data_IF_148829886831
#
_entry.id   IF_148829886831
#
_cell.length_a   1.000
_cell.length_b   1.000
_cell.length_c   1.000
_cell.angle_alpha   90.00
_cell.angle_beta   90.00
_cell.angle_gamma   90.00
#
_symmetry.space_group_name_H-M   'P 1'
#
loop_
_entity.id
_entity.type
_entity.pdbx_description
1 polymer ?
#
# COMPACT_ATOMS: atom_id res chain seq x y z
N UNK A 1 -2.24 -35.11 68.90
CA UNK A 1 -2.68 -35.18 67.06
C UNK A 1 -1.50 -34.12 66.85
N UNK A 2 -0.80 -34.08 65.48
CA UNK A 2 0.27 -32.56 65.35
C UNK A 2 -0.13 -31.52 64.81
N UNK A 3 -0.36 -30.19 65.57
CA UNK A 3 -0.61 -29.45 64.32
C UNK A 3 0.88 -28.85 63.95
N UNK A 4 0.66 -28.65 62.60
CA UNK A 4 1.90 -28.27 61.65
C UNK A 4 1.38 -26.75 61.51
N UNK A 5 2.20 -26.35 62.04
CA UNK A 5 2.78 -24.69 61.52
C UNK A 5 3.73 -24.45 60.50
N UNK A 6 3.02 -23.97 59.64
CA UNK A 6 3.77 -23.38 58.30
C UNK A 6 4.27 -22.19 58.53
N UNK A 7 4.99 -21.58 58.67
CA UNK A 7 6.09 -20.54 58.47
C UNK A 7 6.60 -20.12 57.00
N UNK A 8 5.53 -19.29 56.66
CA UNK A 8 5.40 -18.77 55.42
C UNK A 8 7.17 -17.81 55.53
N UNK A 9 8.23 -17.68 55.43
CA UNK A 9 9.25 -17.03 55.00
C UNK A 9 9.02 -15.65 53.97
N UNK A 10 8.74 -14.73 54.36
CA UNK A 10 8.68 -13.59 53.19
C UNK A 10 9.86 -13.52 52.16
N UNK A 11 9.62 -13.97 51.01
CA UNK A 11 10.28 -14.34 49.46
C UNK A 11 10.54 -12.38 49.19
N UNK A 12 11.94 -12.56 49.70
CA UNK A 12 12.27 -10.81 49.05
C UNK A 12 12.27 -10.93 47.59
N UNK A 13 11.61 -9.20 47.76
CA UNK A 13 11.42 -8.03 46.88
C UNK A 13 12.40 -8.61 45.98
N UNK A 14 11.85 -9.02 44.67
CA UNK A 14 12.94 -8.41 43.13
C UNK A 14 12.66 -7.34 42.74
N UNK A 15 13.03 -5.99 43.30
CA UNK A 15 12.42 -4.85 42.83
C UNK A 15 12.88 -5.08 40.93
N UNK A 16 11.89 -5.11 40.00
CA UNK A 16 12.33 -5.08 38.64
C UNK A 16 12.58 -4.02 38.56
N UNK A 17 13.32 -3.29 37.64
CA UNK A 17 13.48 -2.03 37.27
C UNK A 17 12.27 -1.73 36.28
N UNK A 18 11.18 -1.08 36.80
CA UNK A 18 10.36 -0.45 35.72
C UNK A 18 11.31 -0.35 34.12
N UNK A 19 10.65 -0.68 33.57
CA UNK A 19 11.03 -1.21 32.00
C UNK A 19 9.96 0.02 31.32
N UNK A 20 10.67 1.45 31.31
CA UNK A 20 10.02 2.32 30.57
C UNK A 20 9.12 1.93 29.47
N UNK A 21 7.38 2.16 30.02
CA UNK A 21 6.24 2.18 28.88
C UNK A 21 6.78 3.13 27.91
N UNK A 22 6.51 2.08 26.93
CA UNK A 22 6.73 3.19 25.19
C UNK A 22 5.67 3.86 25.28
N UNK A 23 5.74 5.14 25.70
CA UNK A 23 5.25 6.16 26.06
C UNK A 23 3.85 5.85 24.85
N UNK A 24 2.97 5.91 24.90
CA UNK A 24 1.92 5.81 23.51
C UNK A 24 1.63 6.63 23.21
N UNK A 25 1.78 6.98 22.10
CA UNK A 25 2.37 8.34 20.55
C UNK A 25 0.87 9.25 20.89
N UNK A 26 0.95 10.68 21.97
CA UNK A 26 -0.02 11.32 21.97
C UNK A 26 -0.83 11.74 20.99
N UNK A 27 -2.24 11.73 20.69
CA UNK A 27 -2.86 12.14 19.60
C UNK A 27 -2.61 14.03 19.67
N UNK A 28 -2.64 14.04 18.15
CA UNK A 28 -2.64 15.41 18.07
C UNK A 28 -3.29 16.33 18.48
N UNK A 29 -2.88 17.58 19.17
CA UNK A 29 -3.34 18.55 20.08
C UNK A 29 -4.49 19.36 19.08
N UNK A 30 -4.90 19.33 17.74
CA UNK A 30 -5.57 20.44 16.78
C UNK A 30 -6.97 20.29 17.55
N UNK A 31 -7.34 21.49 17.78
CA UNK A 31 -8.53 21.76 18.91
C UNK A 31 -9.79 22.04 17.63
N UNK A 32 -9.56 22.91 16.26
CA UNK A 32 -10.82 22.77 15.71
C UNK A 32 -11.53 21.48 15.15
N UNK A 33 -10.70 20.61 15.12
CA UNK A 33 -11.59 19.22 14.66
C UNK A 33 -10.59 17.84 15.15
N UNK A 34 -11.00 17.09 15.89
CA UNK A 34 -10.16 16.17 16.55
C UNK A 34 -9.07 14.95 15.75
N UNK A 35 -7.60 15.34 15.99
CA UNK A 35 -7.10 14.74 14.81
C UNK A 35 -5.97 13.98 15.43
N UNK A 36 -6.53 12.23 15.04
CA UNK A 36 -5.83 10.98 15.09
C UNK A 36 -4.99 10.81 15.38
N UNK A 37 -4.01 11.55 14.51
CA UNK A 37 -2.52 11.29 14.16
C UNK A 37 -1.33 11.85 15.46
N UNK A 38 -0.62 10.98 15.30
CA UNK A 38 0.73 10.85 16.45
C UNK A 38 1.05 12.14 16.45
N UNK A 39 1.65 12.48 17.60
CA UNK A 39 2.41 14.10 17.43
C UNK A 39 3.93 13.52 17.29
N UNK A 40 4.50 14.75 16.58
CA UNK A 40 5.63 14.78 16.07
C UNK A 40 6.32 14.70 17.86
N UNK A 41 8.28 14.04 17.85
CA UNK A 41 8.66 14.40 18.80
C UNK A 41 8.95 15.44 19.56
N UNK A 42 8.61 15.68 20.72
CA UNK A 42 8.56 17.14 21.62
C UNK A 42 7.69 17.95 20.84
N UNK A 43 7.11 17.86 20.10
CA UNK A 43 6.07 18.97 19.73
C UNK A 43 4.56 18.19 19.67
N UNK A 44 3.39 18.88 20.26
CA UNK A 44 1.81 19.10 20.47
C UNK A 44 1.41 19.20 19.28
N UNK A 45 1.61 18.67 18.22
CA UNK A 45 1.16 18.81 16.79
C UNK A 45 1.89 17.53 15.99
N UNK A 46 0.69 16.89 15.54
CA UNK A 46 1.47 15.75 13.93
C UNK A 46 1.73 16.34 12.63
N UNK A 47 2.62 15.97 12.08
CA UNK A 47 2.80 17.04 10.85
C UNK A 47 2.18 17.41 9.78
N UNK A 48 1.10 17.45 10.01
CA UNK A 48 0.12 18.15 9.12
C UNK A 48 -0.53 19.51 9.50
N UNK A 49 -0.67 19.16 11.05
CA UNK A 49 -0.33 20.38 11.69
C UNK A 49 0.24 21.19 12.43
N UNK A 50 1.53 20.48 12.61
CA UNK A 50 2.64 21.28 12.69
C UNK A 50 3.23 22.84 12.20
N UNK A 51 2.26 23.40 11.27
CA UNK A 51 2.09 24.58 11.25
C UNK A 51 1.94 25.70 11.73
N UNK A 52 0.49 25.06 12.88
CA UNK A 52 -0.15 26.34 13.44
C UNK A 52 0.64 26.26 15.16
N UNK A 53 2.06 25.26 15.13
CA UNK A 53 2.69 25.53 15.98
C UNK A 53 3.57 26.93 15.76
N UNK A 54 3.83 28.12 16.14
CA UNK A 54 4.49 29.32 15.93
C UNK A 54 6.25 28.65 16.44
N UNK A 55 6.51 27.95 17.64
CA UNK A 55 7.45 27.92 17.93
C UNK A 55 8.15 26.30 17.30
N UNK A 56 7.37 25.30 16.56
CA UNK A 56 8.08 24.15 16.22
C UNK A 56 9.46 24.52 15.30
N UNK A 57 9.99 23.68 15.19
CA UNK A 57 11.20 24.04 14.06
C UNK A 57 10.57 23.84 12.58
N UNK A 58 9.77 23.98 12.18
CA UNK A 58 9.16 23.77 10.93
C UNK A 58 8.25 24.71 10.41
N UNK A 59 9.02 25.02 9.05
CA UNK A 59 8.14 26.24 7.93
C UNK A 59 7.41 25.59 6.86
N UNK A 60 6.77 26.35 6.32
CA UNK A 60 5.95 26.20 5.08
C UNK A 60 7.34 25.90 3.89
N UNK A 61 7.06 24.63 3.00
CA UNK A 61 8.07 24.04 2.03
C UNK A 61 8.18 25.63 0.92
N UNK A 62 9.30 25.45 0.94
CA UNK A 62 9.96 26.62 -0.09
C UNK A 62 9.68 26.22 -1.36
N UNK A 63 8.91 24.76 -1.51
CA UNK A 63 8.58 24.74 -3.20
C UNK A 63 7.00 25.03 -3.90
N UNK A 64 7.70 25.89 -5.16
CA UNK A 64 6.33 26.34 -5.77
C UNK A 64 6.24 25.93 -7.00
N UNK A 65 4.80 25.21 -7.40
CA UNK A 65 4.89 24.32 -8.45
C UNK A 65 4.92 25.09 -9.84
N UNK A 66 5.19 24.32 -10.71
CA UNK A 66 5.19 24.88 -11.97
C UNK A 66 3.37 24.83 -12.24
N UNK A 67 3.06 24.40 -12.56
CA UNK A 67 1.63 24.04 -12.41
C UNK A 67 0.84 25.51 -12.12
N UNK A 68 1.04 25.31 -11.25
CA UNK A 68 -0.35 26.43 -10.53
C UNK A 68 0.35 27.86 -10.08
N UNK A 69 1.83 27.58 -9.58
CA UNK A 69 2.30 28.84 -9.00
C UNK A 69 1.91 28.79 -7.41
N UNK A 70 1.44 27.86 -6.96
CA UNK A 70 1.30 27.95 -5.41
C UNK A 70 2.66 27.16 -4.62
N UNK A 71 2.80 27.82 -3.58
CA UNK A 71 3.91 27.27 -2.64
C UNK A 71 3.41 25.78 -1.83
N UNK A 72 3.77 25.27 -1.88
CA UNK A 72 3.61 23.89 -1.34
C UNK A 72 3.11 24.14 0.00
N UNK A 73 1.63 23.63 0.64
CA UNK A 73 1.56 23.81 1.87
C UNK A 73 2.28 22.88 2.87
N UNK A 74 2.96 21.85 2.60
CA UNK A 74 3.83 20.68 3.54
C UNK A 74 4.76 21.45 4.43
N UNK A 75 4.60 21.13 5.42
CA UNK A 75 5.84 21.32 6.74
C UNK A 75 6.84 21.05 6.00
N UNK A 76 8.08 22.08 6.02
CA UNK A 76 9.54 21.90 5.91
C UNK A 76 10.48 21.85 7.29
N UNK A 77 11.45 21.23 7.49
CA UNK A 77 12.30 20.82 8.50
C UNK A 77 13.26 22.80 8.42
N UNK A 78 13.05 23.51 9.92
CA UNK A 78 13.74 25.01 9.78
C UNK A 78 15.36 24.39 9.91
N UNK A 79 15.96 24.46 8.39
CA UNK A 79 17.84 24.16 9.06
C UNK A 79 17.94 25.16 10.01
N UNK A 80 19.23 25.39 10.88
CA UNK A 80 19.64 26.12 11.74
C UNK A 80 20.40 27.37 11.68
N UNK A 81 20.76 27.38 10.35
CA UNK A 81 20.94 28.48 9.53
C UNK A 81 19.60 28.99 8.99
N UNK A 82 19.49 30.23 9.25
CA UNK A 82 18.81 31.28 9.34
C UNK A 82 18.54 31.76 7.60
N UNK A 83 19.16 31.37 6.25
CA UNK A 83 18.52 31.70 4.54
C UNK A 83 18.61 30.24 3.88
N UNK A 84 18.53 29.02 4.72
CA UNK A 84 18.45 28.19 4.20
C UNK A 84 16.97 27.87 3.37
N UNK A 85 16.66 27.66 2.14
CA UNK A 85 15.61 27.00 1.57
C UNK A 85 15.49 25.44 1.92
N UNK A 86 14.16 25.42 2.56
CA UNK A 86 14.21 23.99 3.48
C UNK A 86 12.63 23.39 2.38
N UNK A 87 12.59 22.25 2.28
CA UNK A 87 11.32 21.74 0.92
C UNK A 87 11.36 20.36 2.27
N UNK A 88 9.48 19.96 2.29
CA UNK A 88 8.91 18.91 2.57
C UNK A 88 9.79 17.73 2.41
N UNK A 89 9.49 16.53 2.82
CA UNK A 89 10.29 15.46 2.70
C UNK A 89 10.07 14.47 1.52
N UNK A 90 8.98 14.90 1.06
CA UNK A 90 8.37 14.76 -0.59
C UNK A 90 9.29 15.52 -1.64
N UNK A 91 9.37 16.97 -1.43
CA UNK A 91 10.09 17.43 -2.64
C UNK A 91 11.50 17.39 -1.97
N UNK A 92 12.16 17.50 -1.24
CA UNK A 92 13.80 17.36 -0.29
C UNK A 92 13.87 15.88 -1.56
N UNK A 93 13.24 14.58 -1.78
CA UNK A 93 13.75 13.49 -2.08
C UNK A 93 13.52 14.46 -3.57
N UNK A 94 12.72 14.68 -4.43
CA UNK A 94 12.68 15.18 -5.77
C UNK A 94 14.19 16.17 -6.34
N UNK A 95 14.34 16.94 -4.93
CA UNK A 95 14.92 17.72 -5.64
C UNK A 95 16.73 16.95 -5.50
N UNK A 96 16.72 15.92 -4.76
CA UNK A 96 17.82 15.24 -4.40
C UNK A 96 18.39 14.54 -5.58
N UNK A 97 17.08 14.11 -6.18
CA UNK A 97 16.98 13.31 -7.34
C UNK A 97 17.20 13.73 -8.76
N UNK A 98 17.00 15.22 -8.81
CA UNK A 98 17.48 16.49 -9.56
C UNK A 98 18.36 17.02 -9.76
N UNK A 99 19.28 16.95 -8.46
CA UNK A 99 20.54 17.56 -8.53
C UNK A 99 21.91 16.13 -9.29
N UNK A 100 21.29 15.02 -8.38
CA UNK A 100 21.56 13.55 -8.59
C UNK A 100 21.82 13.55 -10.06
N UNK A 101 20.56 13.72 -11.30
CA UNK A 101 20.63 13.77 -12.43
C UNK A 101 21.66 14.63 -13.38
N UNK A 102 21.69 15.97 -12.81
CA UNK A 102 23.05 16.62 -12.79
C UNK A 102 24.47 16.68 -13.03
N UNK A 103 24.94 15.74 -11.53
CA UNK A 103 25.95 15.40 -11.35
C UNK A 103 26.29 14.59 -12.55
N UNK A 104 25.04 13.31 -12.87
CA UNK A 104 25.87 12.10 -14.03
C UNK A 104 26.08 12.64 -15.11
N UNK A 105 25.34 14.04 -15.60
CA UNK A 105 25.59 14.31 -16.46
C UNK A 105 26.98 15.26 -16.86
N UNK A 106 27.30 16.13 -15.87
CA UNK A 106 28.66 16.69 -15.65
C UNK A 106 29.87 16.08 -15.93
N UNK A 107 29.76 14.73 -15.46
CA UNK A 107 31.03 13.74 -15.42
C UNK A 107 31.25 12.66 -16.42
N UNK A 108 32.06 12.84 -17.53
CA UNK A 108 32.34 11.97 -18.36
C UNK A 108 33.58 11.61 -17.61
N UNK A 109 33.58 10.17 -17.53
CA UNK A 109 34.72 9.89 -16.83
C UNK A 109 36.20 9.62 -17.35
N UNK A 110 37.27 9.36 -16.92
CA UNK A 110 38.19 9.52 -17.48
C UNK A 110 39.01 8.37 -18.07
N UNK A 111 39.36 9.12 -19.39
CA UNK A 111 39.98 8.03 -20.57
C UNK A 111 41.41 7.41 -19.47
N UNK A 112 41.52 6.48 -19.50
CA UNK A 112 42.50 5.23 -19.58
C UNK A 112 43.53 5.25 -20.87
N UNK A 113 44.28 5.84 -20.84
CA UNK A 113 46.12 5.64 -21.52
C UNK A 113 45.99 4.59 -22.79
N UNK A 114 45.99 4.94 -23.62
CA UNK A 114 46.94 4.24 -24.98
C UNK A 114 48.07 3.11 -24.44
N UNK A 115 46.89 1.88 -25.20
CA UNK A 115 47.95 0.96 -25.35
C UNK A 115 48.60 1.28 -27.02
N UNK A 116 49.44 1.06 -27.52
CA UNK A 116 49.65 1.37 -29.04
C UNK A 116 49.51 0.02 -29.42
N UNK A 117 48.61 -0.25 -30.46
CA UNK A 117 48.93 -1.24 -31.83
C UNK A 117 48.20 -0.58 -32.61
N UNK A 118 48.84 -0.01 -33.84
CA UNK A 118 48.09 0.60 -35.16
C UNK A 118 47.19 -0.41 -35.54
N UNK A 119 46.16 0.21 -35.87
CA UNK A 119 45.10 -0.49 -37.34
C UNK A 119 44.29 1.27 -37.14
N UNK A 120 44.16 1.70 -38.60
CA UNK A 120 43.13 2.84 -38.76
C UNK A 120 42.16 3.38 -38.16
N UNK A 121 43.12 4.88 -38.07
CA UNK A 121 41.84 5.99 -37.97
C UNK A 121 40.19 5.90 -39.01
N UNK A 122 39.42 5.46 -38.50
CA UNK A 122 37.96 6.21 -39.62
C UNK A 122 37.21 7.26 -38.34
N UNK A 123 37.38 8.12 -39.45
CA UNK A 123 36.14 9.31 -38.54
C UNK A 123 35.10 9.46 -38.25
N UNK A 124 34.19 9.50 -37.50
CA UNK A 124 32.87 9.03 -37.22
C UNK A 124 32.41 10.05 -38.02
N UNK A 125 32.58 11.37 -37.51
CA UNK A 125 32.16 12.52 -38.84
C UNK A 125 31.64 12.30 -40.12
N UNK A 126 32.13 11.57 -41.05
CA UNK A 126 31.74 12.00 -42.27
C UNK A 126 30.33 11.17 -42.83
N UNK A 127 29.64 10.83 -41.64
CA UNK A 127 28.61 10.18 -41.62
C UNK A 127 28.18 8.74 -42.94
N UNK A 128 29.26 8.46 -43.02
CA UNK A 128 29.44 6.85 -43.92
C UNK A 128 29.73 5.81 -43.02
N UNK A 129 28.95 4.79 -42.78
CA UNK A 129 29.86 3.63 -41.92
C UNK A 129 29.74 2.39 -43.15
N UNK A 130 31.09 2.13 -43.29
CA UNK A 130 31.63 0.24 -43.62
C UNK A 130 30.59 -0.31 -43.30
N UNK A 131 30.56 -1.64 -44.34
CA UNK A 131 29.44 -2.80 -43.51
C UNK A 131 30.39 -4.01 -42.13
N UNK A 132 32.05 -3.00 -42.19
CA UNK A 132 32.72 -3.54 -41.37
C UNK A 132 31.89 -3.48 -39.62
N UNK A 133 32.45 -1.86 -40.02
CA UNK A 133 31.40 -0.99 -38.92
C UNK A 133 30.35 -1.32 -38.52
N UNK A 134 29.83 -1.04 -39.52
CA UNK A 134 27.83 -1.83 -39.47
C UNK A 134 27.72 -3.40 -38.24
N UNK A 135 28.62 -3.94 -38.92
CA UNK A 135 28.37 -5.35 -38.49
C UNK A 135 28.89 -5.40 -37.17
N UNK A 136 29.73 -4.68 -36.80
CA UNK A 136 30.72 -4.99 -35.32
C UNK A 136 29.38 -3.51 -34.34
N UNK A 137 28.76 -2.79 -34.36
CA UNK A 137 27.77 -2.12 -33.81
C UNK A 137 26.82 -3.10 -33.89
N UNK A 138 26.45 -3.74 -34.53
CA UNK A 138 24.99 -4.48 -34.83
C UNK A 138 25.01 -5.59 -33.48
N UNK A 139 26.72 -5.87 -33.54
CA UNK A 139 27.76 -7.07 -32.56
C UNK A 139 27.56 -6.67 -30.94
N UNK A 140 27.97 -5.17 -30.92
CA UNK A 140 27.65 -4.62 -29.74
C UNK A 140 26.82 -4.64 -29.17
N UNK A 141 25.73 -3.89 -29.93
CA UNK A 141 23.83 -3.76 -29.73
C UNK A 141 23.35 -5.24 -29.12
N UNK A 142 23.92 -6.12 -29.81
CA UNK A 142 23.16 -7.46 -29.70
C UNK A 142 23.96 -7.74 -28.61
N UNK A 143 25.01 -7.70 -28.25
CA UNK A 143 25.69 -8.56 -26.82
C UNK A 143 25.28 -7.09 -25.44
N UNK A 144 24.72 -6.43 -25.47
CA UNK A 144 23.92 -5.42 -24.75
C UNK A 144 22.86 -5.49 -24.32
N UNK A 145 22.24 -6.04 -25.75
CA UNK A 145 21.04 -6.21 -25.21
C UNK A 145 20.90 -7.40 -24.45
N UNK A 146 21.89 -8.29 -25.05
CA UNK A 146 21.55 -10.03 -23.82
C UNK A 146 22.60 -9.56 -22.94
N UNK A 147 22.86 -8.97 -22.47
CA UNK A 147 23.34 -8.76 -20.99
C UNK A 147 22.16 -7.89 -20.34
N UNK A 148 21.37 -6.87 -20.46
CA UNK A 148 20.03 -6.05 -19.92
C UNK A 148 18.95 -7.94 -19.84
N UNK A 149 18.71 -8.40 -20.87
CA UNK A 149 17.64 -9.46 -20.70
C UNK A 149 18.04 -10.67 -19.04
N UNK A 150 19.58 -10.66 -19.56
CA UNK A 150 20.03 -11.23 -18.18
C UNK A 150 20.27 -10.86 -17.22
N UNK A 151 20.59 -9.09 -16.67
CA UNK A 151 20.31 -8.70 -15.23
C UNK A 151 18.62 -8.18 -15.22
N UNK A 152 18.03 -8.08 -16.07
CA UNK A 152 16.48 -8.55 -15.88
C UNK A 152 15.59 -9.92 -15.37
N UNK A 153 16.18 -10.80 -15.78
CA UNK A 153 16.09 -12.53 -15.28
C UNK A 153 16.67 -12.34 -13.84
N UNK A 154 18.22 -11.94 -13.77
CA UNK A 154 18.90 -12.12 -12.16
C UNK A 154 17.96 -11.47 -11.18
N UNK A 155 17.05 -10.06 -11.77
CA UNK A 155 16.81 -9.30 -10.81
C UNK A 155 15.35 -9.69 -10.56
N UNK A 156 14.72 -10.47 -11.60
CA UNK A 156 13.70 -11.33 -11.15
C UNK A 156 13.51 -12.65 -10.45
N UNK A 157 14.93 -13.44 -10.43
CA UNK A 157 15.04 -14.73 -9.63
C UNK A 157 15.26 -13.67 -8.10
N UNK A 158 16.09 -12.71 -8.22
CA UNK A 158 16.04 -11.89 -6.66
C UNK A 158 14.89 -11.55 -5.97
N UNK A 159 14.17 -10.89 -6.45
CA UNK A 159 12.52 -10.20 -5.90
C UNK A 159 11.98 -11.51 -5.47
N UNK A 160 11.90 -13.02 -6.48
CA UNK A 160 11.41 -14.08 -5.89
C UNK A 160 11.76 -14.81 -4.85
N UNK A 161 13.64 -14.99 -4.99
CA UNK A 161 14.15 -15.39 -3.06
C UNK A 161 13.70 -14.74 -2.83
N UNK A 162 14.17 -13.15 -2.43
CA UNK A 162 13.07 -12.42 -1.47
C UNK A 162 11.68 -12.39 -0.92
N UNK A 163 11.04 -12.25 -1.49
CA UNK A 163 9.52 -12.60 -1.44
C UNK A 163 9.58 -13.72 -0.45
N UNK A 164 9.96 -14.77 -1.10
CA UNK A 164 10.18 -16.24 -0.46
C UNK A 164 10.63 -16.18 1.00
N UNK A 165 11.79 -15.54 0.98
CA UNK A 165 12.43 -15.08 2.29
C UNK A 165 11.24 -14.12 3.29
N UNK A 166 10.76 -13.20 3.04
CA UNK A 166 9.94 -12.53 3.59
C UNK A 166 8.58 -13.35 4.17
N UNK A 167 8.93 -14.24 3.10
CA UNK A 167 7.30 -14.71 3.18
C UNK A 167 7.17 -15.54 4.35
N UNK A 168 8.64 -16.66 4.38
CA UNK A 168 8.81 -17.62 5.39
C UNK A 168 9.01 -16.90 7.08
N UNK A 169 9.79 -15.48 6.87
CA UNK A 169 10.02 -15.05 8.05
C UNK A 169 8.46 -14.33 8.06
N UNK A 170 8.01 -13.73 7.76
CA UNK A 170 6.69 -13.46 8.25
C UNK A 170 5.68 -14.52 8.99
N UNK A 171 5.59 -16.12 8.07
CA UNK A 171 5.14 -16.81 8.50
C UNK A 171 5.50 -17.36 10.15
N UNK A 172 6.82 -17.23 10.06
CA UNK A 172 7.70 -17.63 11.08
C UNK A 172 7.43 -16.81 12.74
N UNK A 173 7.40 -15.13 12.00
CA UNK A 173 6.87 -14.35 13.22
C UNK A 173 5.39 -14.92 13.61
N UNK A 174 4.47 -14.97 12.54
CA UNK A 174 3.06 -15.23 12.58
C UNK A 174 3.15 -16.49 14.05
N UNK A 175 4.24 -17.47 13.46
CA UNK A 175 3.71 -18.78 14.18
C UNK A 175 4.59 -18.45 15.58
N UNK A 176 5.02 -17.61 16.06
CA UNK A 176 5.97 -17.29 17.39
C UNK A 176 5.11 -16.43 18.02
N UNK A 177 4.36 -15.65 17.49
CA UNK A 177 3.11 -14.53 17.86
C UNK A 177 1.92 -14.94 18.34
N UNK A 178 1.30 -15.70 17.21
CA UNK A 178 -0.15 -16.68 17.75
C UNK A 178 -0.12 -18.35 17.78
N UNK A 179 1.74 -18.65 18.48
CA UNK A 179 1.64 -19.68 18.77
C UNK A 179 1.57 -20.80 17.66
N UNK A 180 1.86 -22.11 17.51
CA UNK A 180 1.58 -23.15 16.81
C UNK A 180 0.48 -23.77 16.37
N UNK A 181 -0.42 -23.09 17.21
CA UNK A 181 -2.02 -23.55 17.86
C UNK A 181 -2.41 -24.46 16.77
N UNK A 182 -2.93 -23.09 15.53
CA UNK A 182 -3.87 -22.73 14.55
C UNK A 182 -3.30 -23.67 13.36
N UNK A 183 -2.10 -24.06 13.06
CA UNK A 183 -2.12 -24.99 12.18
C UNK A 183 -1.36 -26.06 12.36
N UNK A 184 -1.07 -26.46 13.30
CA UNK A 184 -0.34 -28.36 13.52
C UNK A 184 -1.48 -29.05 13.75
N UNK A 185 -2.59 -28.51 14.11
CA UNK A 185 -3.74 -29.62 14.64
C UNK A 185 -3.58 -29.16 16.20
N UNK A 186 -4.12 -30.09 17.06
CA UNK A 186 -4.52 -30.18 18.81
C UNK A 186 -3.02 -30.90 19.00
N UNK A 187 -2.43 -31.49 18.45
CA UNK A 187 -0.77 -31.96 19.34
C UNK A 187 0.37 -31.86 19.22
N UNK A 188 -0.41 -29.83 18.77
CA UNK A 188 1.04 -29.03 18.93
C UNK A 188 0.43 -28.04 20.49
N UNK A 189 -0.21 -28.38 20.96
CA UNK A 189 -1.03 -27.54 22.16
C UNK A 189 -0.69 -27.72 23.22
N UNK A 190 -0.17 -27.19 24.39
CA UNK A 190 -0.57 -27.15 26.03
C UNK A 190 -2.22 -28.13 26.56
N UNK A 191 -1.70 -28.41 27.45
CA UNK A 191 -2.78 -29.08 27.77
C UNK A 191 -4.33 -28.00 27.77
N UNK A 192 -3.58 -26.67 28.67
CA UNK A 192 -4.06 -25.64 29.23
C UNK A 192 -4.97 -25.41 27.93
N UNK A 193 -4.28 -25.04 26.35
CA UNK A 193 -4.94 -24.24 25.56
C UNK A 193 -5.91 -25.03 25.01
N UNK A 194 -5.66 -26.34 24.93
CA UNK A 194 -6.69 -27.83 24.60
C UNK A 194 -7.86 -27.09 25.61
N UNK A 195 -8.10 -27.22 26.21
CA UNK A 195 -8.89 -26.88 27.22
C UNK A 195 -9.76 -25.47 27.32
N UNK A 196 -8.65 -24.20 26.68
CA UNK A 196 -9.45 -23.17 26.80
C UNK A 196 -10.02 -22.95 24.84
N UNK A 197 -9.62 -23.80 24.31
CA UNK A 197 -9.93 -23.99 23.13
C UNK A 197 -11.64 -24.37 23.08
N UNK A 198 -11.29 -25.51 23.78
CA UNK A 198 -12.98 -25.92 23.94
C UNK A 198 -13.63 -25.51 24.46
N UNK A 199 -13.05 -24.50 25.66
CA UNK A 199 -14.13 -23.53 26.42
C UNK A 199 -14.52 -22.56 25.32
N UNK A 200 -13.91 -21.89 24.51
CA UNK A 200 -13.92 -21.18 23.55
C UNK A 200 -14.99 -21.40 21.89
N UNK A 201 -15.06 -22.48 21.73
CA UNK A 201 -15.96 -23.28 20.77
C UNK A 201 -17.18 -23.83 21.26
N UNK A 202 -17.21 -24.41 23.01
CA UNK A 202 -18.70 -23.97 23.40
C UNK A 202 -19.26 -22.71 23.60
N UNK A 203 -18.64 -21.73 23.99
CA UNK A 203 -18.95 -20.43 23.83
C UNK A 203 -19.44 -19.93 22.94
N UNK A 204 -18.92 -20.20 21.54
CA UNK A 204 -19.09 -19.79 20.46
C UNK A 204 -20.94 -20.09 19.91
N UNK A 205 -21.32 -21.10 20.45
CA UNK A 205 -22.49 -21.70 20.66
C UNK A 205 -24.01 -20.62 21.18
N UNK A 206 -23.19 -20.18 22.56
CA UNK A 206 -23.84 -19.09 23.23
C UNK A 206 -24.45 -17.92 23.25
N UNK A 207 -24.14 -17.35 22.28
CA UNK A 207 -24.61 -16.23 21.34
C UNK A 207 -25.96 -16.76 19.96
N UNK A 208 -25.51 -18.13 19.81
CA UNK A 208 -26.19 -17.90 18.36
C UNK A 208 -27.58 -19.19 18.99
N UNK A 209 -28.97 -17.97 18.75
CA UNK A 209 -30.53 -18.52 18.90
C UNK A 209 -30.78 -19.57 18.53
N UNK A 210 -31.39 -20.78 19.46
CA UNK A 210 -31.68 -22.18 18.17
C UNK A 210 -33.21 -22.30 18.93
N UNK A 211 -33.79 -23.45 17.64
CA UNK A 211 -34.93 -23.70 18.51
C UNK A 211 -36.38 -22.41 17.60
N UNK A 212 -37.31 -22.52 19.11
CA UNK A 212 -38.41 -21.30 19.21
C UNK A 212 -37.53 -19.84 19.29
N UNK A 213 -36.17 -19.84 20.06
CA UNK A 213 -36.03 -18.63 20.19
C UNK A 213 -35.25 -18.03 18.90
N UNK A 214 -34.87 -18.77 18.20
CA UNK A 214 -34.33 -18.58 16.51
C UNK A 214 -35.38 -17.47 15.26
N UNK A 215 -36.40 -18.87 15.88
CA UNK A 215 -37.67 -18.15 14.79
C UNK A 215 -38.27 -17.00 15.79
N UNK A 216 -38.62 -17.04 17.07
CA UNK A 216 -39.09 -15.43 17.06
C UNK A 216 -38.36 -14.39 16.74
N UNK A 217 -36.61 -14.50 17.10
CA UNK A 217 -36.07 -13.16 16.90
C UNK A 217 -36.03 -13.44 15.15
N UNK A 218 -35.75 -14.08 14.38
CA UNK A 218 -36.25 -13.81 13.08
C UNK A 218 -37.35 -13.18 12.14
N UNK A 219 -38.92 -13.55 13.06
CA UNK A 219 -39.96 -12.54 12.94
C UNK A 219 -39.82 -11.75 14.04
N UNK A 220 -39.29 -11.45 14.64
CA UNK A 220 -39.01 -9.48 15.23
C UNK A 220 -38.43 -8.95 14.55
N UNK A 221 -37.00 -9.43 13.29
CA UNK A 221 -36.48 -8.83 12.58
C UNK A 221 -37.23 -8.64 11.27
N UNK A 222 -37.72 -9.32 10.81
CA UNK A 222 -38.89 -9.56 9.94
C UNK A 222 -40.01 -8.09 10.30
N UNK A 223 -40.28 -8.27 11.46
CA UNK A 223 -41.38 -7.20 11.96
C UNK A 223 -40.59 -5.96 11.85
N UNK A 224 -39.41 -5.49 12.23
CA UNK A 224 -38.78 -4.67 12.24
C UNK A 224 -38.55 -3.85 10.64
N UNK A 225 -38.04 -4.77 9.96
CA UNK A 225 -37.71 -4.93 8.66
C UNK A 225 -39.01 -4.05 8.26
N UNK A 226 -40.04 -4.69 8.26
CA UNK A 226 -41.28 -3.96 7.73
C UNK A 226 -42.22 -3.16 8.35
N UNK A 227 -41.88 -2.76 9.10
CA UNK A 227 -42.49 -1.56 10.46
C UNK A 227 -41.34 -0.27 9.27
N UNK A 228 -40.00 -0.63 8.91
CA UNK A 228 -39.17 0.51 8.48
C UNK A 228 -38.80 0.65 7.23
N UNK A 229 -39.40 -0.45 6.38
CA UNK A 229 -39.51 -0.68 5.09
C UNK A 229 -40.20 1.09 4.44
N UNK A 230 -40.92 1.35 5.15
CA UNK A 230 -41.83 2.85 4.65
C UNK A 230 -41.01 3.92 5.41
N UNK A 231 -40.12 3.79 6.54
CA UNK A 231 -39.72 4.81 7.46
C UNK A 231 -38.65 5.55 6.71
N UNK A 232 -37.91 4.66 5.73
CA UNK A 232 -36.46 5.20 5.44
C UNK A 232 -36.85 5.61 3.82
N UNK A 233 -38.06 5.36 3.27
CA UNK A 233 -38.56 6.06 1.57
C UNK A 233 -38.68 7.74 1.99
N UNK A 234 -39.57 8.38 3.28
CA UNK A 234 -40.14 9.10 3.41
C UNK A 234 -39.69 10.25 4.39
N UNK A 235 -38.47 9.84 5.02
CA UNK A 235 -38.12 11.17 5.99
C UNK A 235 -37.24 11.96 4.35
N UNK A 236 -37.71 13.35 4.60
CA UNK A 236 -37.56 14.01 3.51
C UNK A 236 -36.20 15.00 3.75
N UNK A 237 -35.41 14.78 5.05
CA UNK A 237 -34.42 15.15 5.59
C UNK A 237 -33.37 14.40 5.49
N UNK A 238 -33.60 12.70 4.93
CA UNK A 238 -32.49 11.80 4.75
C UNK A 238 -31.33 12.23 3.54
N UNK A 239 -30.20 13.00 4.10
CA UNK A 239 -29.43 13.72 3.17
C UNK A 239 -28.30 12.80 2.35
N UNK A 240 -28.30 11.70 3.34
CA UNK A 240 -26.82 10.61 3.58
C UNK A 240 -26.95 9.86 1.92
N UNK A 241 -28.00 8.88 2.06
CA UNK A 241 -28.35 7.98 1.42
C UNK A 241 -30.15 8.07 0.38
N UNK A 242 -29.77 7.44 -0.92
CA UNK A 242 -31.08 7.38 -1.95
C UNK A 242 -31.01 6.20 -2.62
N UNK A 243 -31.90 5.60 -2.63
CA UNK A 243 -32.09 4.08 -3.01
C UNK A 243 -31.69 4.58 -5.21
N UNK A 244 -31.00 3.56 -5.12
CA UNK A 244 -30.42 3.00 -6.52
C UNK A 244 -31.87 2.80 -7.64
N UNK A 245 -31.51 3.98 -8.42
CA UNK A 245 -32.18 3.71 -9.80
C UNK A 245 -32.47 2.60 -10.49
N UNK A 246 -31.13 1.85 -10.78
CA UNK A 246 -31.02 0.90 -11.75
C UNK A 246 -30.83 0.79 -12.96
N UNK A 247 -31.02 -0.17 -13.63
CA UNK A 247 -30.88 -0.04 -15.29
C UNK A 247 -32.42 -0.49 -15.75
N UNK A 248 -32.56 -0.26 -17.16
CA UNK A 248 -33.79 -0.71 -17.49
C UNK A 248 -34.26 -1.95 -17.70
N UNK A 249 -33.12 -3.11 -17.88
CA UNK A 249 -33.16 -4.53 -17.71
C UNK A 249 -33.80 -5.15 -15.98
N UNK A 250 -32.74 -4.07 -14.96
CA UNK A 250 -33.03 -4.74 -13.78
C UNK A 250 -33.85 -3.76 -12.66
N UNK A 251 -34.44 -3.64 -11.68
CA UNK A 251 -35.05 -2.81 -10.54
C UNK A 251 -33.73 -3.09 -9.69
N UNK A 252 -33.60 -2.19 -9.21
CA UNK A 252 -32.72 -1.45 -7.95
C UNK A 252 -33.66 -0.62 -6.96
N UNK A 253 -32.68 -1.63 -5.57
CA UNK A 253 -33.42 -0.30 -4.71
C UNK A 253 -32.46 -0.33 -3.46
N UNK A 254 -31.14 -0.40 -4.21
CA UNK A 254 -30.42 -0.69 -2.95
C UNK A 254 -29.65 0.72 -2.50
N UNK A 255 -30.01 0.95 -1.18
CA UNK A 255 -29.77 2.41 -0.58
C UNK A 255 -27.94 2.67 -1.14
N UNK A 256 -27.64 3.85 -1.61
CA UNK A 256 -26.75 4.09 -2.42
C UNK A 256 -26.34 5.43 -1.65
N UNK A 257 -25.07 5.98 -1.15
CA UNK A 257 -24.19 7.07 -0.77
C UNK A 257 -24.49 8.06 -1.78
N UNK A 258 -25.16 9.10 -1.13
CA UNK A 258 -25.10 10.04 -2.00
C UNK A 258 -23.38 11.13 -2.55
N UNK A 259 -22.95 10.83 -3.31
CA UNK A 259 -22.18 10.80 -4.22
C UNK A 259 -22.12 12.32 -5.07
N UNK A 260 -21.39 13.10 -5.07
CA UNK A 260 -21.31 14.72 -5.54
C UNK A 260 -21.91 14.28 -7.02
N UNK A 261 -22.18 13.06 -7.76
CA UNK A 261 -22.87 13.00 -8.54
C UNK A 261 -24.34 13.18 -9.17
N UNK A 262 -24.77 13.66 -10.11
CA UNK A 262 -26.48 13.60 -10.34
C UNK A 262 -27.37 12.50 -10.33
N UNK A 263 -26.70 11.49 -10.45
CA UNK A 263 -27.05 9.88 -10.28
C UNK A 263 -26.70 9.43 -9.51
N UNK A 264 -26.85 8.97 -8.21
CA UNK A 264 -26.33 7.94 -7.34
C UNK A 264 -26.79 6.65 -7.87
N UNK A 265 -25.53 5.11 -8.58
CA UNK A 265 -26.17 4.09 -8.93
C UNK A 265 -25.33 3.60 -7.92
N UNK A 266 -25.55 1.59 -7.35
CA UNK A 266 -24.96 0.83 -6.68
C UNK A 266 -23.79 0.67 -7.84
N UNK A 267 -22.39 -0.03 -6.84
CA UNK A 267 -21.35 -0.34 -7.78
C UNK A 267 -21.97 -0.98 -8.99
N UNK A 268 -22.85 -2.21 -9.08
CA UNK A 268 -23.50 -2.92 -9.79
C UNK A 268 -23.92 -2.22 -11.34
N UNK A 269 -24.86 -0.98 -11.24
CA UNK A 269 -25.31 -0.24 -12.24
C UNK A 269 -24.72 1.17 -12.24
N UNK A 270 -23.17 0.82 -12.03
CA UNK A 270 -22.43 2.17 -12.05
C UNK A 270 -22.16 2.10 -13.83
N UNK A 271 -22.57 3.29 -14.51
CA UNK A 271 -22.29 3.31 -15.53
C UNK A 271 -20.56 3.56 -16.05
N UNK A 272 -19.49 2.72 -16.48
CA UNK A 272 -18.41 3.45 -16.31
C UNK A 272 -18.42 4.27 -17.66
N UNK A 273 -17.39 5.23 -17.88
CA UNK A 273 -16.88 5.53 -18.91
C UNK A 273 -16.94 4.89 -20.41
N UNK A 274 -17.10 4.88 -20.91
CA UNK A 274 -16.62 4.24 -22.55
C UNK A 274 -15.37 4.50 -22.54
N UNK A 275 -14.54 3.25 -22.47
CA UNK A 275 -12.99 3.21 -22.85
C UNK A 275 -12.71 3.64 -24.46
N UNK A 276 -11.24 5.03 -23.77
CA UNK A 276 -11.02 5.77 -24.61
C UNK A 276 -10.57 5.25 -25.42
N UNK A 277 -9.89 4.03 -25.31
CA UNK A 277 -9.16 3.18 -26.08
C UNK A 277 -9.51 1.89 -27.38
N UNK A 278 -9.75 1.69 -28.48
CA UNK A 278 -10.50 0.77 -29.47
C UNK A 278 -8.48 0.20 -29.52
N UNK A 279 -8.32 -0.92 -29.26
CA UNK A 279 -7.14 -1.87 -29.74
C UNK A 279 -7.55 -1.82 -31.08
N UNK A 280 -6.33 -1.63 -32.00
CA UNK A 280 -6.47 -1.45 -33.41
C UNK A 280 -6.34 -3.09 -33.84
N UNK A 281 -7.30 -3.40 -34.79
CA UNK A 281 -8.04 -4.42 -35.28
C UNK A 281 -6.64 -5.29 -36.00
N UNK A 282 -6.14 -6.78 -35.17
CA UNK A 282 -5.01 -7.26 -36.19
C UNK A 282 -5.48 -7.34 -37.30
N UNK A 283 -5.01 -6.89 -38.39
CA UNK A 283 -5.22 -7.26 -39.91
C UNK A 283 -5.54 -8.76 -39.94
N UNK A 284 -6.40 -9.40 -40.64
CA UNK A 284 -6.66 -10.75 -40.94
C UNK A 284 -6.08 -11.23 -42.06
N UNK A 285 -4.59 -12.63 -41.61
CA UNK A 285 -3.78 -12.78 -42.67
C UNK A 285 -4.87 -13.58 -43.53
N UNK A 286 -4.24 -13.08 -45.06
CA UNK A 286 -5.03 -13.58 -46.08
C UNK A 286 -5.28 -15.02 -46.11
N UNK A 287 -6.17 -15.85 -46.97
CA UNK A 287 -6.53 -17.66 -46.27
C UNK A 287 -5.68 -18.14 -47.62
N UNK A 288 -5.00 -18.59 -47.61
CA UNK A 288 -4.32 -19.46 -48.93
C UNK A 288 -5.56 -20.35 -49.51
N UNK A 289 -5.80 -19.99 -50.55
CA UNK A 289 -6.59 -20.61 -51.84
C UNK A 289 -5.84 -22.12 -52.04
N UNK A 290 -6.15 -23.11 -51.51
CA UNK A 290 -5.90 -24.48 -51.49
C UNK A 290 -6.72 -24.95 -52.68
N UNK A 291 -5.72 -25.44 -54.23
CA UNK A 291 -6.66 -25.75 -55.40
C UNK A 291 -7.49 -26.92 -55.25
N UNK A 292 -8.31 -26.66 -56.09
CA UNK A 292 -9.14 -27.60 -57.10
C UNK A 292 -8.83 -28.97 -57.20
N UNK A 293 -9.26 -29.85 -57.11
CA UNK A 293 -9.04 -31.39 -57.72
C UNK A 293 -9.39 -31.49 -59.31
N UNK A 294 -9.07 -31.74 -60.01
CA UNK A 294 -9.02 -32.45 -61.33
C UNK A 294 -8.11 -33.26 -61.59
N UNK A 295 -8.85 -34.73 -61.85
CA UNK A 295 -8.46 -35.91 -62.37
C UNK A 295 -7.47 -36.52 -62.07
#
# INVERSE_FOLDING_TARGET
>A
MNRIRIHVLPTSRGRLTPVPRPQEPLACAFTPRPCSQPRLEGQEFCIKHILEDRNAPFKQCSYVSTKNGKRCPNAAPKPEKKDGTSFCAEHARRNALALQAQVKKSNPGPTRTAGVTASRTLSPHAGVYTAEEVALIMREKLIRLQSLYIDQFKRLQHLLKEKKRRFLHSRKGEHEAIGSSLLTGPEGLMAKERENLKRLKCLRRYRQRYGVEALLHRQLRERRVLATDGAAQQDTNQTLFKPCQGSEEVPCNKPVPVSLSEEPCCPLHLRLPPQMYVPEQVLAVPQELGAAPTD
#
